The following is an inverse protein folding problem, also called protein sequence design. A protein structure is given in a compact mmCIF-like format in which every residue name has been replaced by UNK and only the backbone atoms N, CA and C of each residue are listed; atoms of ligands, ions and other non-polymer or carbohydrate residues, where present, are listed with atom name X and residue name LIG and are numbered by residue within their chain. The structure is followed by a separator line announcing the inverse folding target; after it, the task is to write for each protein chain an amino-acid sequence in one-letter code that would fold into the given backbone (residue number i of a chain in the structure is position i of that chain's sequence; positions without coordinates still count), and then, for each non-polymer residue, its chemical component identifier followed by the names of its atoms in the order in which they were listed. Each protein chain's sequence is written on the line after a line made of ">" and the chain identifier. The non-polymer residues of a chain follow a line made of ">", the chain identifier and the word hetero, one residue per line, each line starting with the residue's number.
data_IF_492819258625
#
_entry.id   IF_492819258625
#
_cell.length_a   1.000
_cell.length_b   1.000
_cell.length_c   1.000
_cell.angle_alpha   90.00
_cell.angle_beta   90.00
_cell.angle_gamma   90.00
#
_symmetry.space_group_name_H-M   'P 1'
#
loop_
_entity.id
_entity.type
_entity.pdbx_description
1 polymer ?
#
# COMPACT_ATOMS: atom_id res chain seq x y z
N UNK A 1 23.88 18.72 -6.32
CA UNK A 1 23.80 17.37 -5.77
C UNK A 1 22.44 16.61 -5.10
N UNK A 2 21.99 16.43 -5.69
CA UNK A 2 20.59 15.98 -5.18
C UNK A 2 20.55 14.67 -3.97
N UNK A 3 20.55 15.29 -2.87
CA UNK A 3 20.39 14.59 -1.70
C UNK A 3 19.82 13.02 -1.20
N UNK A 4 20.16 12.06 -2.36
CA UNK A 4 18.95 10.96 -2.38
C UNK A 4 18.38 10.75 -0.76
N UNK A 5 17.50 10.87 -0.70
CA UNK A 5 16.84 11.36 0.96
C UNK A 5 16.36 9.56 1.24
N UNK A 6 17.62 8.94 1.61
CA UNK A 6 16.71 7.87 1.46
C UNK A 6 15.75 7.46 2.80
N UNK A 7 14.66 6.42 2.48
CA UNK A 7 13.78 6.03 3.49
C UNK A 7 13.91 5.44 4.67
N UNK A 8 13.97 5.90 5.55
CA UNK A 8 13.62 5.36 7.12
C UNK A 8 12.45 5.24 8.00
N UNK A 9 11.83 3.89 7.94
CA UNK A 9 10.51 3.56 8.90
C UNK A 9 11.14 3.71 10.06
N UNK A 10 11.98 3.89 10.76
CA UNK A 10 12.76 3.88 12.41
C UNK A 10 12.60 5.55 12.98
N UNK A 11 12.76 6.40 11.71
CA UNK A 11 12.94 7.74 11.53
C UNK A 11 11.70 8.47 12.27
N UNK A 12 11.40 9.17 13.21
CA UNK A 12 10.20 9.89 13.76
C UNK A 12 9.81 10.89 11.88
N UNK A 13 8.73 10.82 12.00
CA UNK A 13 8.27 11.78 11.37
C UNK A 13 7.27 12.37 12.09
N UNK A 14 7.45 14.46 11.36
CA UNK A 14 6.83 15.20 11.30
C UNK A 14 5.88 15.71 10.78
N UNK A 15 4.59 15.41 11.19
CA UNK A 15 3.51 15.67 9.62
C UNK A 15 2.87 17.09 10.02
N UNK A 16 2.51 17.67 9.28
CA UNK A 16 1.95 19.57 9.33
C UNK A 16 0.77 19.13 8.89
N UNK A 17 -0.35 18.58 9.87
CA UNK A 17 -1.81 18.93 9.72
C UNK A 17 -2.17 20.69 9.16
N UNK A 18 -2.76 20.92 8.39
CA UNK A 18 -3.31 22.03 7.99
C UNK A 18 -4.83 22.34 8.23
N UNK A 19 -5.59 22.57 9.53
CA UNK A 19 -6.93 22.95 9.53
C UNK A 19 -7.40 24.07 9.61
N UNK A 20 -8.98 24.09 9.36
CA UNK A 20 -9.18 25.81 9.49
C UNK A 20 -8.48 26.58 10.79
N UNK A 21 -8.50 25.84 11.91
CA UNK A 21 -7.80 26.74 13.11
C UNK A 21 -6.25 27.04 13.06
N UNK A 22 -5.56 26.40 12.20
CA UNK A 22 -4.03 26.36 11.67
C UNK A 22 -3.20 25.49 11.10
N UNK A 23 -1.88 25.39 11.17
CA UNK A 23 -1.13 24.28 11.15
C UNK A 23 -1.01 24.03 12.58
N UNK A 24 -0.97 22.57 12.30
CA UNK A 24 -0.73 21.96 13.55
C UNK A 24 0.67 20.71 13.42
N UNK A 25 1.78 20.48 14.05
CA UNK A 25 2.72 19.71 13.74
C UNK A 25 2.20 17.93 14.68
N UNK A 26 2.44 16.66 14.43
CA UNK A 26 1.90 15.83 14.89
C UNK A 26 3.65 15.05 14.77
N UNK A 27 3.48 14.63 15.66
CA UNK A 27 4.91 13.50 15.93
C UNK A 27 4.67 12.12 15.77
N UNK A 28 4.85 11.45 14.84
CA UNK A 28 4.69 9.99 14.61
C UNK A 28 5.39 9.21 14.56
N UNK A 29 5.52 7.82 14.83
CA UNK A 29 6.14 6.23 14.24
C UNK A 29 6.22 6.10 12.90
N UNK A 30 6.84 5.52 12.28
CA UNK A 30 6.23 4.45 10.71
C UNK A 30 5.47 3.47 11.71
N UNK A 31 4.28 2.85 10.88
CA UNK A 31 3.79 1.67 11.41
C UNK A 31 4.36 1.03 11.00
N UNK A 32 4.83 -0.26 11.88
CA UNK A 32 5.28 -1.49 11.55
C UNK A 32 4.17 -2.38 10.73
N UNK A 33 4.77 -3.46 9.63
CA UNK A 33 4.25 -4.42 8.97
C UNK A 33 2.82 -5.02 9.66
N UNK A 34 3.24 -5.85 11.21
CA UNK A 34 1.45 -6.31 11.79
C UNK A 34 0.60 -5.31 11.40
N UNK A 35 0.97 -3.50 11.92
CA UNK A 35 -0.05 -2.64 12.55
C UNK A 35 -0.53 -2.12 10.64
N UNK A 36 0.67 -2.39 9.68
CA UNK A 36 -0.35 -2.36 8.49
C UNK A 36 -1.45 -2.84 8.00
N UNK A 37 -0.43 -4.73 8.64
CA UNK A 37 -1.45 -6.10 8.10
C UNK A 37 -3.16 -5.43 8.60
N UNK A 38 -2.82 -5.32 10.11
CA UNK A 38 -4.54 -5.03 10.74
C UNK A 38 -5.48 -3.74 10.38
N UNK A 39 -4.46 -2.84 9.80
CA UNK A 39 -5.30 -1.64 9.33
C UNK A 39 -6.04 -1.81 7.93
N UNK A 40 -5.70 -3.03 7.03
CA UNK A 40 -5.57 -3.15 5.90
C UNK A 40 -6.81 -4.52 6.16
N UNK A 41 -6.85 -5.22 6.83
CA UNK A 41 -7.71 -6.37 6.98
C UNK A 41 -8.91 -5.82 7.60
N UNK A 42 -9.10 -4.51 8.48
CA UNK A 42 -10.48 -3.99 8.99
C UNK A 42 -10.58 -3.24 8.39
N UNK A 43 -10.08 -2.50 7.26
CA UNK A 43 -10.81 -1.90 5.93
C UNK A 43 -11.27 -2.34 5.14
N UNK A 44 -12.56 -2.67 5.55
CA UNK A 44 -13.46 -3.71 4.98
C UNK A 44 -13.77 -3.14 3.40
N UNK A 45 -13.73 -3.04 2.15
CA UNK A 45 -14.19 -2.81 0.94
C UNK A 45 -15.88 -3.35 0.68
N UNK A 46 -16.94 -2.26 0.56
CA UNK A 46 -18.17 -3.06 0.35
C UNK A 46 -18.73 -2.69 -1.36
N UNK A 47 -19.00 -3.71 -2.27
CA UNK A 47 -19.52 -3.20 -3.11
C UNK A 47 -20.90 -3.84 -3.21
N UNK A 48 -21.74 -2.39 -3.42
CA UNK A 48 -22.85 -3.07 -3.66
C UNK A 48 -23.82 -2.78 -5.07
N UNK A 49 -24.15 -4.02 -5.46
CA UNK A 49 -24.56 -3.82 -6.80
C UNK A 49 -25.75 -3.59 -6.92
N UNK A 50 -25.98 -2.07 -7.93
CA UNK A 50 -27.34 -1.54 -7.87
C UNK A 50 -27.98 -2.05 -9.18
N UNK A 51 -27.65 -2.81 -10.26
CA UNK A 51 -28.12 -3.31 -10.98
C UNK A 51 -27.60 -2.84 -12.60
N UNK A 52 -28.28 -3.16 -13.72
CA UNK A 52 -27.76 -1.86 -14.79
C UNK A 52 -26.13 -2.12 -14.87
N UNK A 53 -25.48 -2.78 -14.43
CA UNK A 53 -23.92 -2.22 -14.53
C UNK A 53 -22.90 -1.51 -13.55
N UNK A 54 -24.22 -0.65 -12.30
CA UNK A 54 -23.73 0.34 -11.36
C UNK A 54 -23.68 -0.30 -9.88
N UNK A 55 -22.70 -0.16 -9.94
CA UNK A 55 -22.51 -0.35 -8.59
C UNK A 55 -21.37 0.75 -7.51
N UNK A 56 -22.03 1.06 -6.34
CA UNK A 56 -21.70 1.74 -5.29
C UNK A 56 -20.39 1.03 -4.10
N UNK A 57 -19.40 1.70 -4.12
CA UNK A 57 -18.55 0.97 -3.19
C UNK A 57 -18.19 1.75 -1.95
N UNK A 58 -17.85 1.36 -0.73
CA UNK A 58 -17.71 1.75 0.20
C UNK A 58 -16.84 1.48 1.45
N UNK A 59 -16.07 1.98 1.93
CA UNK A 59 -15.40 1.68 2.84
C UNK A 59 -15.81 1.95 4.47
N UNK A 60 -16.79 1.05 4.99
CA UNK A 60 -17.36 1.67 6.11
C UNK A 60 -16.26 1.49 7.36
N UNK A 61 -16.16 2.65 8.01
CA UNK A 61 -15.34 2.92 9.61
C UNK A 61 -14.01 2.98 8.77
N UNK A 62 -13.62 3.73 7.82
CA UNK A 62 -12.23 3.72 7.35
C UNK A 62 -11.13 4.35 8.39
N UNK A 63 -12.05 5.66 8.56
CA UNK A 63 -11.79 6.58 9.80
C UNK A 63 -11.38 6.25 10.94
N UNK A 64 -12.22 5.27 11.54
CA UNK A 64 -11.69 4.57 13.30
C UNK A 64 -11.11 4.19 13.13
N UNK A 65 -10.94 2.96 12.04
CA UNK A 65 -9.57 2.21 11.90
C UNK A 65 -7.91 2.90 11.60
N UNK A 66 -8.52 4.46 10.81
CA UNK A 66 -7.25 5.03 10.78
C UNK A 66 -6.96 5.52 12.24
N UNK A 67 -7.54 6.56 12.86
CA UNK A 67 -8.04 6.91 14.09
C UNK A 67 -7.29 5.73 14.86
N UNK A 68 -7.69 4.88 15.19
CA UNK A 68 -7.45 3.29 16.08
C UNK A 68 -5.49 2.69 15.98
N UNK A 69 -5.15 3.11 14.42
CA UNK A 69 -3.96 3.17 14.16
C UNK A 69 -3.14 4.17 14.70
N UNK A 70 -3.46 5.50 14.54
CA UNK A 70 -2.99 6.85 14.83
C UNK A 70 -2.31 6.82 15.86
N UNK A 71 -3.52 6.46 17.11
CA UNK A 71 -3.04 6.35 18.50
C UNK A 71 -2.09 5.63 18.87
N UNK A 72 -2.24 4.73 18.35
CA UNK A 72 -0.58 3.31 18.62
C UNK A 72 1.10 4.22 18.34
N UNK A 73 0.95 4.88 17.30
CA UNK A 73 2.26 4.96 17.09
C UNK A 73 2.20 6.94 17.15
N UNK A 74 1.50 7.62 17.72
CA UNK A 74 1.74 8.86 17.97
C UNK A 74 2.72 8.65 19.14
N UNK A 75 3.58 10.03 19.00
CA UNK A 75 4.72 10.16 19.82
C UNK A 75 4.49 11.23 20.91
N UNK A 76 3.80 12.74 20.65
CA UNK A 76 3.54 13.50 20.93
C UNK A 76 2.10 13.19 21.91
N UNK A 77 2.29 14.37 22.61
CA UNK A 77 0.98 14.83 24.35
C UNK A 77 0.18 15.91 23.39
N UNK A 78 0.43 16.00 22.15
CA UNK A 78 -0.52 17.12 21.64
C UNK A 78 -1.91 17.46 21.53
N UNK A 79 -2.69 18.33 21.30
CA UNK A 79 -4.39 18.09 21.32
C UNK A 79 -4.89 16.99 20.63
N UNK A 80 -6.08 16.60 20.98
CA UNK A 80 -6.94 15.56 20.76
C UNK A 80 -7.66 16.13 19.23
N UNK A 81 -6.78 15.02 17.89
CA UNK A 81 -7.49 15.01 16.94
C UNK A 81 -8.58 14.03 16.52
N UNK A 82 -9.07 14.79 15.68
CA UNK A 82 -10.69 14.17 15.22
C UNK A 82 -10.41 12.90 14.07
N UNK A 83 -11.06 11.47 13.72
CA UNK A 83 -10.75 10.52 13.07
C UNK A 83 -10.32 11.00 12.19
N UNK A 84 -10.89 11.89 10.79
CA UNK A 84 -10.88 12.43 9.65
C UNK A 84 -9.08 13.05 9.91
N UNK A 85 -9.05 13.72 11.03
CA UNK A 85 -7.14 14.20 11.02
C UNK A 85 -5.95 12.89 10.81
N UNK A 86 -6.69 12.74 11.89
CA UNK A 86 -6.09 10.83 12.26
C UNK A 86 -6.23 10.17 10.94
N UNK A 87 -7.37 10.47 9.71
CA UNK A 87 -7.07 9.54 8.46
C UNK A 87 -6.08 9.76 7.65
N UNK A 88 -6.22 11.35 7.86
CA UNK A 88 -5.38 12.03 6.66
C UNK A 88 -3.85 11.83 7.13
N UNK A 89 -3.47 11.49 8.14
CA UNK A 89 -2.09 11.28 8.72
C UNK A 89 -2.09 9.47 7.77
N UNK A 90 -2.59 9.13 8.47
CA UNK A 90 -2.35 7.71 7.81
C UNK A 90 -2.40 7.30 6.33
N UNK A 91 -3.20 8.32 6.03
CA UNK A 91 -2.85 8.35 4.43
C UNK A 91 -1.74 8.76 3.80
N UNK A 92 -1.03 9.88 4.47
CA UNK A 92 0.32 10.28 4.02
C UNK A 92 1.45 9.32 4.26
N UNK A 93 1.21 8.79 5.17
CA UNK A 93 2.17 7.74 5.33
C UNK A 93 2.17 6.39 4.81
N UNK A 94 0.92 6.20 4.39
CA UNK A 94 0.41 5.19 3.42
C UNK A 94 1.09 5.05 1.57
N UNK A 95 1.16 6.45 1.63
CA UNK A 95 1.71 6.64 0.13
C UNK A 95 3.05 6.36 -0.66
N UNK A 96 2.56 5.22 -1.57
CA UNK A 96 3.50 4.36 -2.33
C UNK A 96 3.07 4.59 -3.55
N UNK A 97 3.78 5.71 -4.31
CA UNK A 97 2.94 5.39 -6.15
C UNK A 97 3.97 4.98 -6.94
N UNK A 98 3.53 3.66 -7.91
CA UNK A 98 4.79 3.98 -8.79
C UNK A 98 5.26 4.60 -10.21
N UNK A 99 6.07 5.34 -10.14
CA UNK A 99 6.74 6.00 -10.92
C UNK A 99 7.25 5.51 -11.98
N UNK A 100 7.84 4.41 -12.49
CA UNK A 100 8.11 3.69 -13.37
C UNK A 100 8.62 2.44 -12.92
N UNK A 101 8.03 1.02 -14.09
CA UNK A 101 8.48 -0.13 -14.08
C UNK A 101 8.86 -0.65 -15.40
N UNK A 102 10.72 -1.52 -15.33
CA UNK A 102 11.01 -1.67 -16.66
C UNK A 102 11.61 -3.02 -16.68
N UNK A 103 11.03 -4.16 -17.48
CA UNK A 103 11.39 -5.25 -17.69
C UNK A 103 13.15 -5.35 -18.29
N UNK A 104 13.83 -5.61 -17.38
CA UNK A 104 15.32 -5.83 -18.59
C UNK A 104 15.51 -7.06 -17.22
N UNK A 105 16.52 -7.97 -18.15
CA UNK A 105 17.36 -9.32 -17.82
C UNK A 105 16.68 -10.14 -17.14
N UNK A 106 15.41 -10.27 -17.46
CA UNK A 106 14.78 -10.94 -16.69
C UNK A 106 14.33 -11.00 -14.90
N UNK A 107 14.12 -9.75 -15.08
CA UNK A 107 13.20 -8.96 -13.57
C UNK A 107 12.48 -7.43 -14.10
N UNK A 108 12.18 -7.27 -13.19
CA UNK A 108 11.06 -5.62 -12.92
C UNK A 108 12.13 -5.10 -12.65
N UNK A 109 12.45 -3.88 -12.64
CA UNK A 109 13.04 -2.54 -12.24
C UNK A 109 11.92 -1.50 -11.83
N UNK A 110 11.40 -1.26 -10.54
CA UNK A 110 10.42 -0.90 -9.89
C UNK A 110 10.62 0.48 -9.24
N UNK A 111 10.40 2.13 -9.83
CA UNK A 111 10.83 2.48 -9.17
C UNK A 111 9.13 3.23 -8.46
N UNK A 112 9.49 3.59 -6.72
CA UNK A 112 8.62 3.81 -6.19
C UNK A 112 8.93 5.56 -5.52
N UNK A 113 7.78 6.25 -5.57
CA UNK A 113 7.37 7.49 -4.75
C UNK A 113 7.12 7.40 -3.53
N UNK A 114 7.74 7.77 -2.29
CA UNK A 114 7.64 7.02 -0.97
C UNK A 114 7.52 8.38 0.02
N UNK A 115 7.01 8.18 1.24
CA UNK A 115 7.42 9.47 1.85
C UNK A 115 8.79 10.10 2.52
N UNK A 116 9.50 11.20 1.77
CA UNK A 116 10.37 11.42 1.86
C UNK A 116 11.52 11.09 1.12
N UNK A 117 11.27 10.06 0.07
CA UNK A 117 12.21 9.60 -0.67
C UNK A 117 11.64 8.97 -1.91
N UNK A 118 12.51 8.69 -3.05
CA UNK A 118 12.19 7.80 -4.22
C UNK A 118 13.01 6.44 -3.97
N UNK A 119 12.74 5.48 -4.10
CA UNK A 119 13.04 3.67 -3.51
C UNK A 119 12.82 3.29 -5.10
N UNK A 120 14.04 2.39 -4.87
CA UNK A 120 13.89 0.82 -6.34
C UNK A 120 13.52 -0.02 -5.77
N UNK A 121 13.54 -0.85 -6.45
CA UNK A 121 13.18 -2.83 -6.34
C UNK A 121 13.34 -3.38 -7.44
N UNK A 122 14.26 -4.07 -7.28
CA UNK A 122 14.73 -5.15 -8.53
C UNK A 122 13.71 -6.49 -8.27
N UNK A 123 12.69 -6.86 -8.91
CA UNK A 123 11.71 -8.22 -8.73
C UNK A 123 12.22 -9.07 -9.30
N UNK A 124 12.30 -10.44 -9.41
CA UNK A 124 12.52 -11.31 -10.75
C UNK A 124 11.22 -11.85 -11.15
N UNK A 125 11.26 -11.92 -11.74
CA UNK A 125 10.42 -12.28 -12.90
C UNK A 125 9.44 -13.52 -12.53
N UNK A 126 8.31 -13.36 -11.74
CA UNK A 126 7.38 -14.57 -11.08
C UNK A 126 7.08 -15.35 -12.12
N UNK A 127 7.12 -16.43 -11.57
CA UNK A 127 6.37 -18.06 -12.61
C UNK A 127 4.83 -17.36 -11.99
N UNK A 128 3.89 -18.74 -13.26
CA UNK A 128 2.60 -18.44 -13.39
C UNK A 128 2.32 -18.96 -12.08
N UNK A 129 2.99 -19.92 -11.60
CA UNK A 129 2.25 -20.40 -9.96
C UNK A 129 2.28 -19.29 -9.04
N UNK A 130 3.30 -18.51 -9.09
CA UNK A 130 3.41 -17.09 -8.03
C UNK A 130 2.08 -16.64 -8.23
N UNK A 131 2.26 -16.20 -9.69
CA UNK A 131 1.37 -14.85 -10.04
C UNK A 131 -0.51 -15.76 -9.27
N UNK A 132 -0.51 -17.12 -9.68
CA UNK A 132 -1.84 -17.54 -9.01
C UNK A 132 -2.14 -17.46 -6.93
N UNK A 133 -1.19 -18.10 -6.98
CA UNK A 133 -0.95 -18.08 -5.26
C UNK A 133 -0.85 -16.73 -5.15
N UNK A 134 -0.63 -15.75 -5.49
CA UNK A 134 -0.59 -14.23 -5.19
C UNK A 134 -2.14 -14.00 -5.37
N UNK A 135 -2.51 -13.85 -6.34
CA UNK A 135 -4.26 -13.73 -6.80
C UNK A 135 -5.01 -14.46 -5.89
N UNK A 136 -5.09 -15.53 -5.77
CA UNK A 136 -5.70 -16.12 -4.53
C UNK A 136 -6.21 -15.72 -3.14
N UNK A 137 -4.29 -15.57 -2.98
CA UNK A 137 -4.48 -14.98 -1.38
C UNK A 137 -4.56 -13.43 -1.08
N UNK A 138 -4.48 -12.90 -2.33
CA UNK A 138 -4.22 -11.48 -1.61
C UNK A 138 -5.60 -10.65 -1.91
N UNK A 139 -6.32 -10.94 -2.62
CA UNK A 139 -7.54 -10.45 -2.11
C UNK A 139 -8.94 -11.38 -1.62
N UNK A 140 -9.48 -11.21 -1.24
CA UNK A 140 -10.49 -12.18 -0.53
C UNK A 140 -11.82 -11.45 -0.71
N UNK A 141 -12.95 -12.09 -1.60
CA UNK A 141 -14.27 -11.38 -1.57
C UNK A 141 -15.28 -12.48 -1.11
N UNK A 142 -16.13 -12.42 -0.21
CA UNK A 142 -17.19 -12.96 0.11
C UNK A 142 -18.52 -12.33 -0.09
N UNK A 143 -19.49 -12.67 -0.93
CA UNK A 143 -20.79 -12.56 -1.04
C UNK A 143 -21.87 -12.24 0.00
N UNK A 144 -22.08 -11.40 0.21
CA UNK A 144 -23.05 -11.12 1.02
C UNK A 144 -24.68 -10.88 0.90
N UNK A 145 -25.35 -11.02 1.51
CA UNK A 145 -27.36 -10.42 1.26
C UNK A 145 -27.40 -9.12 0.32
N UNK A 146 -28.55 -9.44 -0.10
CA UNK A 146 -28.81 -8.36 -1.06
C UNK A 146 -28.16 -7.59 -1.93
N UNK A 147 -26.96 -8.71 -2.94
CA UNK A 147 -26.02 -7.86 -3.80
C UNK A 147 -24.82 -6.92 -3.43
N UNK A 148 -24.22 -7.65 -2.10
CA UNK A 148 -23.60 -7.41 -1.92
C UNK A 148 -22.21 -8.13 -1.57
N UNK A 149 -21.38 -7.33 -1.84
CA UNK A 149 -19.59 -7.76 -1.91
C UNK A 149 -18.11 -7.62 -0.61
N UNK A 150 -18.59 -8.47 0.33
CA UNK A 150 -17.01 -7.56 0.84
C UNK A 150 -16.02 -8.07 0.45
N UNK A 151 -14.87 -7.23 0.26
CA UNK A 151 -13.53 -7.22 -0.39
C UNK A 151 -12.55 -7.21 0.94
N UNK A 152 -11.98 -8.28 1.02
CA UNK A 152 -10.66 -7.75 2.17
C UNK A 152 -9.36 -7.67 1.11
N UNK A 153 -8.54 -7.01 1.67
CA UNK A 153 -7.21 -6.95 1.06
C UNK A 153 -6.55 -7.66 1.95
N UNK A 154 -5.50 -8.71 1.37
CA UNK A 154 -3.97 -9.09 2.60
C UNK A 154 -3.10 -9.37 1.92
N UNK A 155 -2.76 -8.05 2.75
CA UNK A 155 -1.15 -7.72 2.69
C UNK A 155 0.35 -8.32 2.80
N UNK A 156 0.19 -9.51 3.91
CA UNK A 156 0.57 -10.60 4.46
C UNK A 156 1.20 -11.37 2.51
N UNK A 157 -0.14 -11.56 1.68
CA UNK A 157 0.19 -12.47 0.92
C UNK A 157 1.35 -11.80 -0.36
N UNK A 158 1.22 -10.29 -0.12
CA UNK A 158 1.96 -9.61 -1.04
C UNK A 158 3.27 -9.45 -0.52
N UNK A 159 3.53 -9.33 0.55
CA UNK A 159 5.19 -9.34 1.56
C UNK A 159 5.79 -11.11 1.31
N UNK A 160 4.99 -11.86 1.28
CA UNK A 160 5.12 -13.69 0.56
C UNK A 160 5.52 -13.56 -0.71
N UNK A 161 5.20 -12.38 -1.27
CA UNK A 161 5.49 -12.85 -2.69
C UNK A 161 6.99 -12.13 -2.69
N UNK A 162 6.56 -10.90 -2.48
CA UNK A 162 8.16 -9.77 -2.65
C UNK A 162 8.91 -10.75 -2.01
N UNK A 163 8.90 -11.15 -0.61
CA UNK A 163 10.37 -12.03 -0.17
C UNK A 163 10.97 -13.13 -1.29
N UNK A 164 10.16 -12.99 -1.67
CA UNK A 164 10.66 -14.89 -2.84
C UNK A 164 11.34 -13.88 -3.86
N UNK A 165 10.96 -12.59 -4.49
CA UNK A 165 10.96 -12.46 -5.80
C UNK A 165 12.29 -11.01 -5.73
N UNK A 166 12.57 -10.68 -4.43
CA UNK A 166 13.01 -9.22 -4.42
C UNK A 166 14.49 -9.72 -4.61
N UNK A 167 15.38 -9.44 -5.60
CA UNK A 167 16.58 -9.30 -5.40
C UNK A 167 18.02 -8.62 -4.88
N UNK A 168 17.07 -6.97 -5.33
CA UNK A 168 17.93 -5.89 -4.59
C UNK A 168 16.88 -4.82 -3.94
N UNK A 169 16.98 -4.10 -3.10
CA UNK A 169 15.99 -2.71 -2.98
C UNK A 169 16.83 -1.54 -1.87
N UNK A 170 17.15 -0.34 -3.13
CA UNK A 170 17.30 0.95 -2.84
C UNK A 170 16.72 1.92 -2.05
N UNK A 171 17.29 2.91 -1.66
CA UNK A 171 17.03 3.86 -0.94
C UNK A 171 15.60 3.81 0.09
N UNK A 172 16.20 2.71 1.46
CA UNK A 172 15.81 2.22 2.43
C UNK A 172 16.94 2.44 3.49
N UNK A 173 17.24 2.83 4.44
CA UNK A 173 18.15 2.90 5.61
C UNK A 173 17.71 1.38 6.23
N UNK A 174 16.69 0.99 6.54
CA UNK A 174 16.40 -0.79 6.99
C UNK A 174 16.04 -1.31 6.14
N UNK A 175 14.86 -2.45 6.64
CA UNK A 175 13.74 -3.34 5.68
C UNK A 175 12.86 -2.63 5.28
N UNK A 176 12.37 -3.08 3.80
CA UNK A 176 11.15 -2.44 3.25
C UNK A 176 9.78 -2.61 3.46
N UNK A 177 9.30 -1.81 4.26
CA UNK A 177 7.84 -2.01 4.64
C UNK A 177 6.53 -2.39 3.82
N UNK A 178 6.09 -3.35 4.16
CA UNK A 178 4.88 -4.29 3.56
C UNK A 178 4.32 -3.33 3.02
N UNK A 179 3.88 -2.32 3.22
CA UNK A 179 2.77 -1.15 1.90
C UNK A 179 3.93 -0.96 0.64
N UNK A 180 5.01 -1.10 1.06
CA UNK A 180 5.90 -0.59 -0.19
C UNK A 180 6.35 -1.67 -1.24
N UNK A 181 6.35 -3.13 -0.60
CA UNK A 181 6.49 -4.11 -0.84
C UNK A 181 5.15 -4.47 -2.17
N UNK A 182 4.22 -4.44 -1.23
CA UNK A 182 2.81 -4.80 -2.18
C UNK A 182 2.56 -3.88 -3.54
N UNK A 183 2.69 -2.62 -3.00
CA UNK A 183 3.11 -1.53 -4.06
C UNK A 183 3.99 -2.36 -5.19
N UNK A 184 5.07 -2.63 -5.06
CA UNK A 184 6.22 -3.32 -5.96
C UNK A 184 5.49 -4.46 -7.06
N UNK A 185 5.08 -5.30 -5.80
CA UNK A 185 4.68 -6.80 -6.22
C UNK A 185 2.91 -6.54 -7.26
N UNK A 186 2.52 -5.61 -7.16
CA UNK A 186 1.14 -5.40 -7.78
C UNK A 186 1.94 -5.07 -9.28
N UNK A 187 2.57 -3.54 -8.67
CA UNK A 187 3.40 -3.07 -10.23
C UNK A 187 4.25 -4.04 -11.33
N UNK A 188 4.81 -5.00 -10.92
CA UNK A 188 5.40 -6.40 -11.79
C UNK A 188 4.46 -7.02 -11.88
N UNK A 189 3.13 -7.55 -11.67
CA UNK A 189 2.26 -8.26 -11.78
C UNK A 189 1.74 -7.68 -12.79
N UNK A 190 1.30 -6.34 -12.77
CA UNK A 190 0.44 -5.74 -13.83
C UNK A 190 1.09 -5.20 -15.01
N UNK A 191 2.61 -5.41 -14.89
CA UNK A 191 3.57 -4.85 -16.05
C UNK A 191 3.87 -6.54 -16.55
N UNK A 192 3.81 -7.75 -16.14
CA UNK A 192 3.73 -8.95 -16.12
C UNK A 192 2.30 -9.25 -17.66
N UNK A 193 1.13 -9.00 -17.15
CA UNK A 193 -0.11 -8.72 -17.13
C UNK A 193 -0.19 -8.23 -18.79
N UNK A 194 0.59 -7.02 -18.86
CA UNK A 194 0.62 -6.40 -19.99
C UNK A 194 1.49 -6.84 -21.10
N UNK A 195 2.30 -7.01 -20.71
CA UNK A 195 3.77 -7.74 -21.69
C UNK A 195 2.64 -8.76 -22.50
N UNK A 196 1.67 -9.48 -21.71
CA UNK A 196 0.96 -10.56 -22.41
C UNK A 196 0.10 -10.16 -23.65
N UNK A 197 -0.66 -9.58 -22.81
CA UNK A 197 -1.86 -9.08 -23.75
C UNK A 197 -0.96 -8.61 -25.21
N UNK A 198 -0.37 -7.54 -25.17
CA UNK A 198 0.81 -7.14 -26.22
C UNK A 198 1.33 -8.37 -27.29
N UNK A 199 1.27 -9.64 -26.84
CA UNK A 199 2.27 -10.43 -27.20
C UNK A 199 0.88 -11.34 -28.11
N UNK A 200 -0.22 -11.46 -27.54
CA UNK A 200 -1.59 -11.93 -27.72
C UNK A 200 -2.17 -11.15 -28.92
N UNK A 201 -2.35 -9.77 -28.52
CA UNK A 201 -2.79 -8.78 -29.99
C UNK A 201 -2.06 -8.81 -31.13
N UNK A 202 -0.80 -9.15 -31.23
CA UNK A 202 0.03 -9.20 -32.01
C UNK A 202 -0.12 -10.41 -33.32
N UNK A 203 -0.76 -11.23 -33.26
CA UNK A 203 -1.07 -13.05 -33.47
C UNK A 203 -1.86 -12.79 -34.37
#
# INVERSE_FOLDING_TARGET
>A
METSNVFDSGRQVEIQLRSAEGARTVKVRFPNDEEWIDRQRRRKIIIKHLGRGTSETTIPNAEEVDAALFAKIRLDDGGELDAYEASRIIEQLSQAEVDDVVAEGGAFRVVLRVPGGTTVHVLRMPSAKDVIEYRRGFARILDLPFNRQELTVNLAAAGTLYQKLCQTSEGYAGAVPIIHQAVAVKAVIDALDAGLDEREGNC
#
